data_IF_506283390686
#
_entry.id   IF_506283390686
#
_cell.length_a   1.000
_cell.length_b   1.000
_cell.length_c   1.000
_cell.angle_alpha   90.00
_cell.angle_beta   90.00
_cell.angle_gamma   90.00
#
_symmetry.space_group_name_H-M   'P 1'
#
loop_
_entity.id
_entity.type
_entity.pdbx_description
1 polymer ?
#
# COMPACT_ATOMS: atom_id res chain seq x y z
N UNK A 1 2.46 0.84 20.43
CA UNK A 1 2.21 1.17 18.74
C UNK A 1 1.58 0.08 18.34
N UNK A 2 1.56 0.63 16.66
CA UNK A 2 0.43 0.22 15.86
C UNK A 2 1.02 -0.46 14.26
N UNK A 3 0.88 -2.05 14.28
CA UNK A 3 0.99 -2.16 12.98
C UNK A 3 0.57 -2.68 12.02
N UNK A 4 0.89 -2.39 10.58
CA UNK A 4 0.55 -2.69 9.36
C UNK A 4 1.44 -3.43 8.82
N UNK A 5 0.58 -4.45 8.57
CA UNK A 5 1.08 -5.81 7.69
C UNK A 5 0.09 -6.66 6.77
N UNK A 6 0.84 -7.03 5.60
CA UNK A 6 0.02 -7.63 4.85
C UNK A 6 0.90 -9.10 4.15
N UNK A 7 0.10 -10.15 4.12
CA UNK A 7 1.42 -11.79 4.15
C UNK A 7 1.44 -11.69 2.62
N UNK A 8 2.46 -12.60 2.47
CA UNK A 8 2.61 -12.60 0.89
C UNK A 8 1.65 -12.82 -0.16
N UNK A 9 1.85 -12.38 -1.34
CA UNK A 9 0.58 -12.97 -2.60
C UNK A 9 0.47 -13.76 -3.14
N UNK A 10 -0.27 -15.02 -3.70
CA UNK A 10 0.03 -16.50 -4.11
C UNK A 10 0.16 -16.02 -5.66
N UNK A 11 -0.44 -14.61 -6.18
CA UNK A 11 -0.12 -14.49 -7.76
C UNK A 11 1.01 -14.20 -7.83
N UNK A 12 2.31 -14.14 -7.39
CA UNK A 12 3.85 -14.55 -8.09
C UNK A 12 4.03 -12.80 -8.54
N UNK A 13 3.73 -11.85 -7.72
CA UNK A 13 3.79 -10.65 -8.80
C UNK A 13 5.04 -10.03 -8.99
N UNK A 14 6.34 -10.58 -8.57
CA UNK A 14 7.70 -10.08 -8.79
C UNK A 14 8.12 -8.95 -8.60
N UNK A 15 7.67 -7.97 -7.64
CA UNK A 15 7.48 -6.50 -7.46
C UNK A 15 9.76 -6.45 -7.49
N UNK A 16 10.18 -7.36 -7.32
CA UNK A 16 12.17 -6.95 -7.28
C UNK A 16 12.25 -6.88 -5.43
N UNK A 17 14.04 -7.29 -5.95
CA UNK A 17 14.64 -8.06 -4.40
C UNK A 17 14.73 -6.48 -3.20
N UNK A 18 14.60 -5.43 -4.14
CA UNK A 18 14.34 -4.28 -3.46
C UNK A 18 12.99 -3.43 -3.19
N UNK A 19 11.80 -3.98 -3.32
CA UNK A 19 10.72 -3.88 -3.40
C UNK A 19 10.16 -2.82 -2.06
N UNK A 20 9.29 -1.62 -1.78
CA UNK A 20 9.29 -0.89 -1.54
C UNK A 20 7.81 -0.51 -1.31
N UNK A 21 7.33 -0.52 0.15
CA UNK A 21 5.60 -0.13 0.19
C UNK A 21 5.59 1.26 0.56
N UNK A 22 4.79 2.11 -0.45
CA UNK A 22 4.43 3.35 0.18
C UNK A 22 3.24 3.09 1.55
N UNK A 23 2.97 3.65 2.73
CA UNK A 23 2.45 3.96 3.54
C UNK A 23 1.65 5.01 3.99
N UNK A 24 0.49 5.01 3.35
CA UNK A 24 -0.16 6.37 3.92
C UNK A 24 -1.48 6.15 5.18
N UNK A 25 -1.26 6.74 6.18
CA UNK A 25 -2.32 7.27 7.21
C UNK A 25 -3.16 8.39 6.85
N UNK A 26 -3.53 8.39 6.77
CA UNK A 26 -4.86 9.88 7.30
C UNK A 26 -5.71 9.76 8.29
N UNK A 27 -5.83 10.45 9.17
CA UNK A 27 -6.79 10.31 10.49
C UNK A 27 -8.38 10.81 9.92
N UNK A 28 -9.23 10.92 10.85
CA UNK A 28 -10.60 10.56 10.82
C UNK A 28 -10.97 11.91 10.07
N UNK A 29 -10.31 13.10 9.66
CA UNK A 29 -10.60 14.40 8.78
C UNK A 29 -10.36 13.99 7.57
N UNK A 30 -9.42 12.40 7.38
CA UNK A 30 -8.39 12.89 6.00
C UNK A 30 -7.79 13.51 5.87
N UNK A 31 -7.05 13.60 7.14
CA UNK A 31 -5.72 14.70 7.11
C UNK A 31 -4.70 13.32 6.90
N UNK A 32 -3.13 13.81 5.79
CA UNK A 32 -2.27 12.91 5.89
C UNK A 32 -1.50 13.00 6.76
N UNK A 33 -1.08 12.09 8.18
CA UNK A 33 -0.36 12.46 9.12
C UNK A 33 0.90 11.64 9.16
N UNK A 34 1.08 10.29 8.27
CA UNK A 34 1.95 9.80 7.97
C UNK A 34 1.55 9.31 6.58
N UNK A 35 3.69 9.67 5.60
CA UNK A 35 3.71 9.07 4.42
C UNK A 35 4.88 8.47 4.05
N UNK A 36 5.26 7.72 3.86
CA UNK A 36 6.53 6.97 3.88
C UNK A 36 6.58 5.76 2.98
N UNK A 37 7.68 5.18 2.92
CA UNK A 37 8.26 4.19 2.66
C UNK A 37 8.60 3.15 3.26
N UNK A 38 8.12 2.07 2.88
CA UNK A 38 9.37 0.34 3.87
C UNK A 38 9.31 -0.44 2.81
N UNK A 39 10.47 -1.43 4.02
CA UNK A 39 10.63 -2.68 2.87
C UNK A 39 9.95 -3.32 2.42
N UNK A 40 9.59 -3.88 1.34
CA UNK A 40 8.82 -5.30 1.00
C UNK A 40 9.27 -6.52 0.49
N UNK A 41 8.93 -7.20 0.21
CA UNK A 41 9.22 -8.53 -0.41
C UNK A 41 8.78 -8.56 -2.01
N UNK A 42 9.53 -9.23 -2.72
CA UNK A 42 9.01 -9.77 -4.00
C UNK A 42 7.50 -9.96 -4.30
N UNK A 43 7.14 -10.76 -3.25
CA UNK A 43 6.19 -11.13 -2.93
C UNK A 43 5.09 -10.08 -2.46
N UNK A 44 5.47 -9.25 -2.19
CA UNK A 44 4.27 -8.46 -1.70
C UNK A 44 3.60 -8.22 -0.35
N UNK A 45 4.66 -8.90 0.43
CA UNK A 45 4.22 -8.92 2.17
C UNK A 45 5.10 -7.76 2.85
N UNK A 46 4.96 -7.10 3.57
CA UNK A 46 5.60 -5.94 3.98
C UNK A 46 5.31 -6.30 6.13
N UNK A 47 5.88 -5.73 6.73
CA UNK A 47 4.85 -5.69 7.64
C UNK A 47 5.67 -3.71 8.18
N UNK A 48 5.04 -3.05 8.58
CA UNK A 48 5.07 -1.58 9.23
C UNK A 48 5.10 -1.26 10.58
N UNK A 49 5.57 -0.64 10.94
CA UNK A 49 5.30 -0.23 13.01
C UNK A 49 5.78 1.71 13.03
N UNK A 50 4.36 1.70 14.12
CA UNK A 50 4.36 3.23 14.01
C UNK A 50 4.09 3.70 15.39
N UNK A 51 4.32 4.91 15.88
CA UNK A 51 3.88 5.05 16.84
C UNK A 51 2.88 5.98 16.51
N UNK A 52 1.12 6.20 17.14
CA UNK A 52 0.45 7.04 17.05
C UNK A 52 0.79 8.51 17.18
N UNK A 53 1.26 9.09 16.45
CA UNK A 53 1.75 10.63 16.80
C UNK A 53 0.33 11.34 17.45
N UNK A 54 1.20 12.27 18.42
CA UNK A 54 -0.28 12.70 19.15
C UNK A 54 -1.17 13.85 18.94
N UNK A 55 -1.01 14.30 17.48
CA UNK A 55 -1.29 15.21 16.98
C UNK A 55 -2.66 14.70 16.25
N UNK A 56 -2.79 13.12 15.79
CA UNK A 56 -4.11 12.56 15.44
C UNK A 56 -4.68 12.68 15.96
N UNK A 57 -6.16 12.99 15.02
CA UNK A 57 -7.11 12.60 15.80
C UNK A 57 -7.69 11.31 16.40
N UNK A 58 -8.29 10.92 17.27
CA UNK A 58 -8.93 9.82 17.92
C UNK A 58 -9.99 10.06 17.14
N UNK A 59 -10.16 9.01 16.29
CA UNK A 59 -11.17 7.77 15.70
C UNK A 59 -10.91 7.29 14.83
N UNK A 60 -11.77 6.87 12.88
CA UNK A 60 -11.12 6.15 12.30
C UNK A 60 -10.18 6.86 11.09
N UNK A 61 -9.08 5.82 11.29
CA UNK A 61 -7.89 6.46 10.35
C UNK A 61 -8.73 5.60 9.11
N UNK A 62 -7.85 6.22 8.16
CA UNK A 62 -7.56 5.41 6.59
C UNK A 62 -5.99 4.97 6.73
N UNK A 63 -5.59 3.85 6.45
CA UNK A 63 -4.49 3.07 5.87
C UNK A 63 -4.17 2.61 4.74
N UNK A 64 -3.53 3.36 4.32
CA UNK A 64 -3.72 2.94 2.17
C UNK A 64 -2.23 1.99 2.36
N UNK A 65 -1.90 0.97 1.75
CA UNK A 65 -0.25 0.46 1.79
C UNK A 65 -0.69 0.38 0.28
N UNK A 66 0.45 0.68 -1.10
CA UNK A 66 0.81 0.59 -2.29
C UNK A 66 2.11 0.19 -2.32
N UNK A 67 2.16 -0.60 -3.67
CA UNK A 67 3.47 -0.48 -4.58
C UNK A 67 4.05 0.66 -4.49
N UNK A 68 5.23 0.94 -3.93
CA UNK A 68 6.03 2.13 -4.33
C UNK A 68 6.34 2.48 -5.34
N UNK A 69 6.48 3.18 -6.69
CA UNK A 69 7.10 3.61 -8.00
C UNK A 69 6.28 2.24 -8.86
N UNK A 70 5.31 1.48 -8.59
CA UNK A 70 5.03 1.04 -9.27
C UNK A 70 3.45 1.03 -10.06
N UNK A 71 3.67 1.29 -11.50
CA UNK A 71 2.46 1.67 -12.28
C UNK A 71 1.14 0.29 -11.57
N UNK A 72 0.85 0.60 -10.52
CA UNK A 72 -0.51 -0.42 -9.91
C UNK A 72 -2.06 -0.43 -11.10
N UNK A 73 -2.13 0.75 -11.97
CA UNK A 73 -3.44 0.57 -13.04
C UNK A 73 -3.24 -0.77 -14.03
N UNK A 74 -2.09 -1.57 -13.92
CA UNK A 74 -2.07 -2.49 -14.82
C UNK A 74 -2.15 -3.60 -13.92
N UNK A 75 -2.28 -3.80 -12.60
CA UNK A 75 -2.07 -5.11 -12.36
C UNK A 75 -3.22 -5.84 -12.43
N UNK A 76 -3.50 -6.50 -13.44
CA UNK A 76 -5.12 -7.56 -13.77
C UNK A 76 -4.55 -8.89 -13.06
N UNK A 77 -3.96 -9.23 -12.44
CA UNK A 77 -3.36 -10.33 -11.60
C UNK A 77 -2.99 -10.71 -12.92
N UNK A 78 -2.50 -10.85 -13.93
CA UNK A 78 -1.81 -11.46 -15.01
C UNK A 78 -0.55 -10.42 -15.42
N UNK A 79 0.33 -10.55 -15.61
CA UNK A 79 1.77 -10.36 -16.53
C UNK A 79 2.05 -10.12 -17.32
N UNK A 80 1.12 -8.76 -17.31
CA UNK A 80 0.82 -8.15 -18.76
C UNK A 80 2.12 -7.48 -19.54
N UNK A 81 3.29 -7.93 -18.98
CA UNK A 81 4.84 -7.07 -19.54
C UNK A 81 5.01 -7.91 -20.56
N UNK A 82 4.28 -7.35 -21.85
CA UNK A 82 4.25 -7.80 -23.01
C UNK A 82 5.39 -6.95 -23.80
N UNK A 83 6.85 -7.64 -23.95
CA UNK A 83 7.34 -6.97 -25.22
C UNK A 83 6.84 -7.09 -26.84
N UNK A 84 6.32 -5.56 -26.66
CA UNK A 84 5.70 -4.92 -27.96
C UNK A 84 4.31 -4.42 -27.24
N UNK A 85 4.01 -3.24 -28.23
CA UNK A 85 2.89 -2.15 -27.61
C UNK A 85 2.04 -3.45 -28.53
N UNK A 86 1.31 -3.62 -27.02
CA UNK A 86 -0.60 -3.93 -27.16
C UNK A 86 -1.42 -2.98 -26.31
N UNK A 87 -3.06 -2.54 -26.75
CA UNK A 87 -3.42 -1.40 -26.21
C UNK A 87 -3.87 -2.04 -24.99
N UNK A 88 -3.21 -1.86 -23.60
CA UNK A 88 -3.85 -2.35 -22.39
C UNK A 88 -4.43 -1.19 -22.08
N UNK A 89 -6.25 -1.93 -21.86
CA UNK A 89 -7.08 -1.18 -21.36
C UNK A 89 -7.09 -0.97 -20.21
N UNK A 90 -7.01 0.22 -19.06
CA UNK A 90 -6.88 0.55 -18.05
C UNK A 90 -7.81 -0.18 -16.84
N UNK A 91 -7.76 -1.85 -16.34
CA UNK A 91 -8.19 -2.19 -15.32
C UNK A 91 -8.32 -1.48 -13.71
N UNK A 92 -9.11 -0.35 -13.55
CA UNK A 92 -9.37 0.48 -12.17
C UNK A 92 -8.43 0.59 -11.34
N UNK A 93 -8.23 1.75 -10.82
CA UNK A 93 -7.01 2.14 -10.09
C UNK A 93 -7.91 2.70 -8.61
N UNK A 94 -8.85 1.42 -8.42
CA UNK A 94 -9.28 1.55 -6.94
C UNK A 94 -8.90 1.93 -5.36
N UNK A 95 -7.97 2.71 -4.74
CA UNK A 95 -7.21 2.52 -3.69
C UNK A 95 -7.85 1.64 -2.56
N UNK A 96 -7.31 0.68 -2.19
CA UNK A 96 -7.78 -0.54 -0.92
C UNK A 96 -7.13 0.81 0.49
N UNK A 97 -8.44 1.07 0.88
CA UNK A 97 -8.57 1.80 2.14
C UNK A 97 -8.73 0.78 3.52
N UNK A 98 -8.25 1.11 4.15
CA UNK A 98 -8.17 -0.36 5.49
C UNK A 98 -8.70 0.22 7.08
N UNK A 99 -9.49 0.69 7.73
CA UNK A 99 -9.90 1.32 8.72
C UNK A 99 -8.65 1.06 9.82
N UNK A 100 -8.37 2.08 10.90
CA UNK A 100 -7.44 1.88 11.49
C UNK A 100 -8.77 2.58 13.08
N UNK A 101 -8.54 2.00 13.76
CA UNK A 101 -9.27 2.87 15.32
C UNK A 101 -7.91 3.19 16.05
N UNK A 102 -8.11 4.86 15.87
CA UNK A 102 -7.31 5.65 16.99
C UNK A 102 -8.22 5.58 18.45
N UNK A 103 -7.26 4.93 19.12
CA UNK A 103 -7.61 4.94 20.48
C UNK A 103 -6.19 6.31 21.67
N UNK A 104 -6.46 6.60 22.54
CA UNK A 104 -6.01 7.15 23.36
C UNK A 104 -5.64 6.68 25.12
#
# INVERSE_FOLDING_TARGET
>A
MVTVAAPEADCNPRYGKNARIQVVIADERGVEIISTTAPMTDAGAFTFTFRVPAQMAVGEAAVTATPHKVDWCDDTGTNNRVQGAADLERASCAERRKPLTIIR
#
